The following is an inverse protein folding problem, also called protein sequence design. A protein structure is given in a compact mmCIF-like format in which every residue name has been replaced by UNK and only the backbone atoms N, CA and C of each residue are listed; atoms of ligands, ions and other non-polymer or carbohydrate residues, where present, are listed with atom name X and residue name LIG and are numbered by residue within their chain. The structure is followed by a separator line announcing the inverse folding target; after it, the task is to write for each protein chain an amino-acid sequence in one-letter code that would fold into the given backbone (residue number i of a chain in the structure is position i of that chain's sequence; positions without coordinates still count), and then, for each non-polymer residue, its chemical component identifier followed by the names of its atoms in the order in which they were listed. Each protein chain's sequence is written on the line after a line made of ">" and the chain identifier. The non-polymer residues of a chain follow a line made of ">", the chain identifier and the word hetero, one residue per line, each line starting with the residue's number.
data_IF_317175491298
#
_entry.id   IF_317175491298
#
_cell.length_a   1.000
_cell.length_b   1.000
_cell.length_c   1.000
_cell.angle_alpha   90.00
_cell.angle_beta   90.00
_cell.angle_gamma   90.00
#
_symmetry.space_group_name_H-M   'P 1'
#
loop_
_entity.id
_entity.type
_entity.pdbx_description
1 polymer ?
#
# COMPACT_ATOMS: atom_id res chain seq x y z
N UNK A 1 22.15 -7.09 18.92
CA UNK A 1 21.63 -8.31 18.62
C UNK A 1 22.58 -9.11 18.61
N UNK A 2 22.41 -10.50 19.06
CA UNK A 2 23.61 -11.30 19.48
C UNK A 2 23.38 -12.10 18.20
N UNK A 3 24.47 -12.22 17.32
CA UNK A 3 24.64 -13.45 16.15
C UNK A 3 24.84 -14.85 16.71
N UNK A 4 24.59 -15.58 15.97
CA UNK A 4 24.68 -16.96 15.89
C UNK A 4 26.34 -17.07 15.77
N UNK A 5 27.06 -17.64 16.49
CA UNK A 5 28.55 -18.24 16.34
C UNK A 5 28.62 -18.93 14.83
N UNK A 6 30.13 -18.29 13.93
CA UNK A 6 30.17 -18.63 12.81
C UNK A 6 29.27 -20.33 12.10
N UNK A 7 30.34 -20.83 13.30
CA UNK A 7 30.26 -22.43 13.37
C UNK A 7 29.02 -23.55 13.57
N UNK A 8 28.21 -22.64 13.88
CA UNK A 8 26.42 -22.45 13.84
C UNK A 8 25.68 -22.62 12.89
N UNK A 9 26.48 -21.56 12.45
CA UNK A 9 25.45 -20.80 10.89
C UNK A 9 24.93 -22.05 10.37
N UNK A 10 25.88 -23.12 9.74
CA UNK A 10 24.92 -24.26 8.82
C UNK A 10 23.99 -24.96 9.05
N UNK A 11 24.49 -25.28 10.68
CA UNK A 11 23.40 -26.29 11.34
C UNK A 11 22.28 -25.52 11.29
N UNK A 12 22.04 -24.29 11.83
CA UNK A 12 20.63 -23.44 12.18
C UNK A 12 20.37 -23.24 10.46
N UNK A 13 20.30 -22.83 9.67
CA UNK A 13 20.02 -22.85 8.24
C UNK A 13 19.70 -24.18 7.69
N UNK A 14 20.37 -25.26 7.76
CA UNK A 14 19.92 -26.11 7.76
C UNK A 14 18.43 -26.83 8.57
N UNK A 15 18.43 -26.21 9.86
CA UNK A 15 17.24 -26.54 10.61
C UNK A 15 16.11 -25.91 10.14
N UNK A 16 16.60 -24.32 9.34
CA UNK A 16 15.53 -23.39 8.99
C UNK A 16 14.99 -23.61 7.39
N UNK A 17 15.61 -24.24 7.26
CA UNK A 17 15.30 -24.92 5.73
C UNK A 17 14.43 -26.12 6.30
N UNK A 18 14.62 -27.19 7.06
CA UNK A 18 13.79 -28.22 7.26
C UNK A 18 12.63 -27.93 7.89
N UNK A 19 12.55 -26.56 8.62
CA UNK A 19 11.13 -25.74 8.92
C UNK A 19 10.44 -25.52 7.89
N UNK A 20 10.90 -24.95 7.12
CA UNK A 20 10.51 -24.20 6.29
C UNK A 20 9.42 -25.20 4.71
N UNK A 21 10.32 -26.18 4.36
CA UNK A 21 9.62 -27.12 3.86
C UNK A 21 9.10 -28.42 4.49
N UNK A 22 8.79 -28.41 5.98
CA UNK A 22 7.74 -28.94 6.11
C UNK A 22 6.34 -29.38 6.23
N UNK A 23 5.80 -29.67 5.62
CA UNK A 23 4.51 -29.87 5.57
C UNK A 23 3.77 -29.71 6.55
N UNK A 24 3.69 -29.80 7.93
CA UNK A 24 3.35 -29.91 8.96
C UNK A 24 2.15 -28.97 9.16
N UNK A 25 0.71 -28.61 9.59
CA UNK A 25 -0.48 -27.73 9.22
C UNK A 25 0.03 -26.29 9.87
N UNK A 26 1.02 -25.51 9.86
CA UNK A 26 1.14 -23.88 10.64
C UNK A 26 0.32 -23.45 9.74
N UNK A 27 -0.03 -22.56 10.41
CA UNK A 27 -0.71 -21.18 9.74
C UNK A 27 0.59 -20.48 9.05
N UNK A 28 0.02 -20.14 7.25
CA UNK A 28 0.96 -19.86 6.76
C UNK A 28 1.72 -18.77 7.01
N UNK A 29 1.42 -17.65 7.85
CA UNK A 29 1.22 -16.30 8.08
C UNK A 29 1.94 -16.60 9.64
N UNK A 30 1.99 -17.47 10.38
CA UNK A 30 2.72 -18.27 11.76
C UNK A 30 3.93 -18.48 11.33
N UNK A 31 3.78 -19.48 10.29
CA UNK A 31 4.81 -19.65 9.54
C UNK A 31 5.93 -18.87 8.95
N UNK A 32 6.16 -17.90 8.29
CA UNK A 32 6.79 -17.01 7.61
C UNK A 32 7.45 -16.08 8.62
N UNK A 33 6.22 -15.44 9.58
CA UNK A 33 6.85 -15.20 10.75
C UNK A 33 7.92 -15.53 11.59
N UNK A 34 7.71 -16.89 12.00
CA UNK A 34 9.18 -17.55 12.51
C UNK A 34 9.93 -17.48 11.66
N UNK A 35 9.90 -18.18 10.47
CA UNK A 35 10.70 -18.19 9.57
C UNK A 35 11.56 -16.42 8.83
N UNK A 36 11.07 -15.72 9.19
CA UNK A 36 11.27 -14.33 9.03
C UNK A 36 12.29 -14.04 10.49
N UNK A 37 12.33 -14.45 11.43
CA UNK A 37 12.62 -14.17 12.60
C UNK A 37 14.25 -14.93 12.60
N UNK A 38 14.03 -16.02 12.39
CA UNK A 38 14.95 -17.09 12.89
C UNK A 38 16.26 -17.20 11.78
N UNK A 39 15.65 -16.49 10.57
CA UNK A 39 16.87 -15.86 9.51
C UNK A 39 17.03 -15.01 9.92
N UNK A 40 16.67 -13.84 10.33
CA UNK A 40 17.44 -12.39 10.64
C UNK A 40 18.69 -13.28 12.11
N UNK A 41 17.83 -13.80 13.21
CA UNK A 41 18.41 -14.17 13.78
C UNK A 41 20.16 -14.58 13.78
N UNK A 42 19.67 -15.65 12.82
CA UNK A 42 20.73 -16.59 12.14
C UNK A 42 21.82 -15.25 11.45
N UNK A 43 21.65 -15.03 10.68
CA UNK A 43 22.49 -13.54 9.74
C UNK A 43 23.35 -14.62 9.28
N UNK A 44 23.16 -15.10 8.13
CA UNK A 44 24.01 -16.23 7.42
C UNK A 44 25.14 -15.26 6.74
N UNK A 45 25.08 -14.35 5.90
CA UNK A 45 25.50 -13.82 5.00
C UNK A 45 26.07 -12.70 6.07
N UNK A 46 26.90 -11.54 5.27
CA UNK A 46 28.08 -10.54 5.28
C UNK A 46 26.96 -9.44 5.24
N UNK A 47 25.99 -9.40 4.42
CA UNK A 47 25.27 -8.29 3.88
C UNK A 47 23.81 -8.92 3.30
N UNK A 48 22.88 -8.66 3.36
CA UNK A 48 22.09 -8.92 2.40
C UNK A 48 21.03 -9.86 3.03
N UNK A 49 21.53 -9.75 4.21
CA UNK A 49 19.97 -10.68 5.50
C UNK A 49 18.96 -10.16 5.27
N UNK A 50 18.55 -9.26 5.74
CA UNK A 50 17.14 -8.09 5.85
C UNK A 50 16.42 -8.19 4.14
N UNK A 51 17.67 -8.40 3.19
CA UNK A 51 16.78 -8.59 1.69
C UNK A 51 15.98 -9.64 1.30
N UNK A 52 17.21 -10.88 1.82
CA UNK A 52 16.81 -12.61 1.64
C UNK A 52 15.73 -12.99 2.81
N UNK A 53 15.81 -12.01 3.61
CA UNK A 53 14.56 -12.55 4.77
C UNK A 53 13.10 -12.03 4.51
N UNK A 54 13.37 -10.97 3.98
CA UNK A 54 12.07 -10.42 3.33
C UNK A 54 11.10 -11.30 2.25
N UNK A 55 12.06 -11.75 1.13
CA UNK A 55 12.13 -12.35 0.14
C UNK A 55 11.41 -14.15 0.21
N UNK A 56 11.87 -14.43 1.29
CA UNK A 56 11.75 -15.73 1.93
C UNK A 56 10.28 -15.19 2.42
N UNK A 57 9.79 -14.78 3.51
CA UNK A 57 8.53 -14.22 4.10
C UNK A 57 7.88 -14.26 2.70
N UNK A 58 7.76 -13.83 1.56
CA UNK A 58 7.19 -13.05 0.59
C UNK A 58 6.27 -14.54 -0.03
N UNK A 59 7.63 -15.31 -0.37
CA UNK A 59 7.93 -16.20 -0.67
C UNK A 59 6.89 -17.17 0.21
N UNK A 60 7.24 -17.54 1.34
CA UNK A 60 6.16 -18.41 2.24
C UNK A 60 4.70 -18.10 2.32
N UNK A 61 4.20 -16.89 2.04
CA UNK A 61 3.07 -16.12 2.64
C UNK A 61 2.29 -16.72 1.03
N UNK A 62 2.92 -16.45 0.39
CA UNK A 62 2.47 -16.80 -1.64
C UNK A 62 2.09 -18.14 -1.90
N UNK A 63 3.32 -19.22 -1.21
CA UNK A 63 2.93 -20.39 -1.47
C UNK A 63 1.58 -21.22 -0.93
N UNK A 64 1.29 -20.96 0.25
CA UNK A 64 -0.12 -21.10 0.92
C UNK A 64 -1.44 -20.12 0.75
N UNK A 65 -1.20 -19.47 0.35
CA UNK A 65 -2.74 -17.68 -0.13
C UNK A 65 -3.06 -18.44 -1.32
N UNK A 66 -2.74 -19.74 -2.23
CA UNK A 66 -3.54 -20.01 -3.29
C UNK A 66 -3.25 -18.75 -4.57
N UNK A 67 -4.02 -18.95 -5.88
CA UNK A 67 -4.53 -17.88 -6.95
C UNK A 67 -4.71 -16.58 -6.39
N UNK A 68 -5.08 -15.95 -4.96
CA UNK A 68 -5.31 -14.98 -4.46
C UNK A 68 -4.30 -13.52 -4.85
N UNK A 69 -4.70 -12.83 -5.40
CA UNK A 69 -4.00 -11.79 -6.09
C UNK A 69 -3.16 -11.14 -4.46
N UNK A 70 -1.72 -11.20 -4.56
CA UNK A 70 -0.97 -11.03 -3.27
C UNK A 70 -0.62 -8.90 -3.71
N UNK A 71 -1.32 -8.72 -3.42
CA UNK A 71 -1.53 -6.79 -3.74
C UNK A 71 -0.76 -6.43 -2.04
N UNK A 72 0.00 -6.83 -1.37
CA UNK A 72 0.48 -6.53 -0.05
C UNK A 72 2.15 -6.86 -0.26
N UNK A 73 2.60 -5.35 0.73
CA UNK A 73 4.17 -5.54 0.44
C UNK A 73 4.57 -5.87 1.97
N UNK A 74 4.93 -6.81 2.84
CA UNK A 74 5.50 -7.03 4.09
C UNK A 74 6.48 -5.84 4.19
N UNK A 75 7.09 -5.26 3.28
CA UNK A 75 8.96 -4.57 3.14
C UNK A 75 7.64 -2.99 3.20
N UNK A 76 6.98 -2.77 3.18
CA UNK A 76 5.99 -1.10 3.21
C UNK A 76 5.52 -1.20 4.26
N UNK A 77 5.05 -1.79 5.07
CA UNK A 77 4.33 -2.37 6.49
C UNK A 77 6.08 -2.20 7.73
N UNK A 78 6.91 -3.04 7.49
CA UNK A 78 8.05 -2.91 8.02
C UNK A 78 8.65 -0.92 8.11
N UNK A 79 8.55 -0.87 6.61
CA UNK A 79 9.16 0.62 6.23
C UNK A 79 8.60 1.60 7.16
N UNK A 80 7.55 1.15 7.53
CA UNK A 80 6.58 2.27 7.91
C UNK A 80 6.37 2.44 9.92
N UNK A 81 6.68 1.43 9.95
CA UNK A 81 7.24 1.14 11.35
C UNK A 81 8.69 0.02 11.63
N UNK A 82 9.54 0.70 11.15
CA UNK A 82 11.42 0.41 11.46
C UNK A 82 11.29 0.03 12.69
N UNK A 83 11.80 0.88 13.56
CA UNK A 83 11.70 1.15 14.66
C UNK A 83 10.97 0.09 15.64
N UNK A 84 9.69 -0.51 15.39
CA UNK A 84 9.01 -1.61 16.45
C UNK A 84 9.87 -2.35 16.05
N UNK A 85 9.75 -2.89 14.81
CA UNK A 85 10.33 -4.37 14.31
C UNK A 85 11.76 -4.39 14.67
N UNK A 86 12.80 -3.68 14.93
CA UNK A 86 13.54 -4.25 15.47
C UNK A 86 13.88 -4.37 16.53
N UNK A 87 12.91 -3.28 17.61
CA UNK A 87 12.21 -3.38 18.71
C UNK A 87 11.70 -5.35 19.00
N UNK A 88 11.25 -5.27 18.23
CA UNK A 88 10.71 -6.55 18.28
C UNK A 88 11.76 -8.12 18.37
N UNK A 89 12.43 -7.92 17.32
CA UNK A 89 13.20 -8.82 17.13
C UNK A 89 14.35 -9.04 18.28
N UNK A 90 14.47 -7.96 18.55
CA UNK A 90 15.31 -7.80 19.97
C UNK A 90 15.06 -8.24 21.14
N UNK A 91 13.63 -8.06 21.17
CA UNK A 91 12.61 -8.53 22.44
C UNK A 91 12.88 -10.67 22.33
N UNK A 92 12.55 -10.68 21.14
CA UNK A 92 13.00 -12.01 20.76
C UNK A 92 14.24 -12.44 20.92
N UNK A 93 14.95 -12.06 20.87
CA UNK A 93 16.74 -12.33 20.69
C UNK A 93 17.33 -12.58 22.01
N UNK A 94 17.47 -11.19 22.86
CA UNK A 94 18.19 -11.00 23.95
C UNK A 94 17.70 -11.19 24.98
N UNK A 95 16.17 -11.16 25.33
CA UNK A 95 15.56 -11.18 26.32
C UNK A 95 14.47 -12.29 26.22
N UNK A 96 15.01 -13.93 26.07
CA UNK A 96 14.05 -14.73 25.67
C UNK A 96 14.50 -16.12 26.27
N UNK A 97 14.60 -16.42 27.26
CA UNK A 97 14.73 -17.74 28.04
C UNK A 97 14.04 -18.75 27.84
N UNK A 98 12.92 -18.48 27.46
CA UNK A 98 11.81 -19.12 27.51
C UNK A 98 11.50 -19.75 25.64
N UNK A 99 11.93 -19.05 24.98
CA UNK A 99 11.80 -18.96 23.30
C UNK A 99 10.87 -18.25 22.88
N UNK A 100 9.70 -17.82 23.77
CA UNK A 100 8.26 -17.47 23.50
C UNK A 100 8.58 -16.34 22.67
N UNK A 101 8.56 -16.68 21.13
CA UNK A 101 8.11 -15.31 20.27
C UNK A 101 6.06 -15.40 20.06
N UNK A 102 5.71 -15.39 20.96
CA UNK A 102 4.38 -15.19 20.43
C UNK A 102 3.63 -13.44 20.27
N UNK A 103 5.12 -12.12 21.12
CA UNK A 103 4.87 -11.35 21.14
C UNK A 103 5.19 -10.60 19.78
N UNK A 104 6.49 -11.22 18.91
CA UNK A 104 6.95 -11.01 17.68
C UNK A 104 5.58 -11.27 17.16
N UNK A 105 5.03 -13.13 16.76
CA UNK A 105 4.01 -12.99 15.98
C UNK A 105 3.13 -12.40 15.80
N UNK A 106 2.18 -11.92 17.09
CA UNK A 106 1.27 -11.22 16.74
C UNK A 106 1.83 -9.76 16.62
N UNK A 107 2.62 -9.07 16.48
CA UNK A 107 3.56 -8.21 15.86
C UNK A 107 3.27 -8.06 14.38
N UNK A 108 3.89 -9.01 13.81
CA UNK A 108 3.71 -9.85 12.24
C UNK A 108 2.61 -9.21 11.78
N UNK A 109 1.89 -10.28 12.57
CA UNK A 109 0.32 -10.29 11.93
C UNK A 109 -0.43 -9.10 12.26
N UNK A 110 -0.28 -8.53 13.17
CA UNK A 110 -0.98 -6.51 12.88
C UNK A 110 -0.25 -6.48 11.71
N UNK A 111 1.14 -6.20 12.08
CA UNK A 111 1.87 -5.57 10.61
C UNK A 111 1.52 -6.08 8.80
N UNK A 112 1.15 -7.28 8.99
CA UNK A 112 0.60 -7.66 7.53
C UNK A 112 -0.94 -7.04 7.60
N UNK A 113 -1.81 -7.47 8.57
CA UNK A 113 -2.93 -6.81 8.56
C UNK A 113 -3.44 -5.66 8.22
N UNK A 114 -2.40 -4.65 8.67
CA UNK A 114 -2.43 -2.70 8.30
C UNK A 114 -2.09 -2.78 6.69
N UNK A 115 -1.32 -4.03 6.15
CA UNK A 115 -0.85 -4.06 4.39
C UNK A 115 -1.78 -4.38 3.62
N UNK A 116 -2.69 -5.08 4.50
CA UNK A 116 -3.84 -5.91 3.65
C UNK A 116 -5.11 -4.77 3.40
N UNK A 117 -5.29 -4.15 4.39
CA UNK A 117 -6.22 -3.20 4.30
C UNK A 117 -5.72 -2.11 3.84
N UNK A 118 -4.55 -1.55 3.75
CA UNK A 118 -3.86 -0.24 2.91
C UNK A 118 -4.02 -0.55 1.59
N UNK A 119 -3.71 -2.13 1.32
CA UNK A 119 -3.74 -2.36 -0.20
C UNK A 119 -4.94 -2.34 -1.00
N UNK A 120 -6.21 -3.34 0.08
CA UNK A 120 -7.60 -3.00 -0.21
C UNK A 120 -8.30 -2.02 -0.73
N UNK A 121 -7.74 -0.53 0.38
CA UNK A 121 -7.55 0.92 0.01
C UNK A 121 -7.47 1.01 -1.35
N UNK A 122 -6.40 1.01 -1.44
CA UNK A 122 -5.23 1.31 -2.49
C UNK A 122 -5.96 0.94 -3.97
N UNK A 123 -6.52 -0.66 -4.09
CA UNK A 123 -6.89 -1.39 -5.31
C UNK A 123 -8.40 -1.05 -5.44
N UNK A 124 -9.00 -0.33 -4.20
CA UNK A 124 -10.41 -0.25 -4.64
C UNK A 124 -10.15 1.46 -5.44
N UNK A 125 -9.61 1.82 -4.98
CA UNK A 125 -9.40 3.56 -5.50
C UNK A 125 -8.86 3.41 -6.30
N UNK A 126 -7.79 2.60 -7.23
CA UNK A 126 -7.22 2.17 -8.44
C UNK A 126 -8.87 1.81 -9.32
N UNK A 127 -9.44 0.68 -8.73
CA UNK A 127 -10.82 0.26 -9.42
C UNK A 127 -11.43 1.31 -10.23
N UNK A 128 -12.13 2.18 -8.77
CA UNK A 128 -12.86 3.28 -8.92
C UNK A 128 -12.70 4.49 -9.73
N UNK A 129 -11.31 4.81 -9.81
CA UNK A 129 -10.69 5.65 -10.73
C UNK A 129 -10.85 5.06 -12.23
N UNK A 130 -10.89 3.81 -11.98
CA UNK A 130 -10.10 3.21 -13.44
C UNK A 130 -11.70 2.75 -14.38
N UNK A 131 -13.01 2.46 -13.51
CA UNK A 131 -13.78 2.65 -13.75
C UNK A 131 -14.98 3.62 -14.38
N UNK A 132 -14.49 4.81 -13.63
CA UNK A 132 -14.72 5.71 -14.03
C UNK A 132 -14.02 6.68 -15.07
N UNK A 133 -12.92 6.38 -15.62
CA UNK A 133 -12.43 6.86 -16.29
C UNK A 133 -12.75 6.37 -17.71
N UNK A 134 -12.92 5.35 -17.62
CA UNK A 134 -13.39 4.31 -18.89
C UNK A 134 -14.86 4.40 -19.14
N UNK A 135 -15.55 4.83 -18.14
CA UNK A 135 -16.98 5.28 -18.59
C UNK A 135 -17.09 7.20 -19.42
N UNK A 136 -16.10 7.63 -19.58
CA UNK A 136 -16.22 8.82 -20.24
C UNK A 136 -15.94 8.29 -21.80
N UNK A 137 -16.59 9.07 -22.43
CA UNK A 137 -16.19 9.59 -23.65
C UNK A 137 -14.88 10.54 -24.28
N UNK A 138 -13.92 9.69 -24.75
CA UNK A 138 -12.69 10.06 -24.93
C UNK A 138 -12.95 11.57 -26.09
N UNK A 139 -14.12 11.66 -27.04
CA UNK A 139 -14.13 12.67 -27.96
C UNK A 139 -15.10 13.59 -26.99
N UNK A 140 -15.72 13.15 -26.12
CA UNK A 140 -16.50 14.43 -25.44
C UNK A 140 -15.55 15.06 -24.65
N UNK A 141 -14.47 14.52 -24.01
CA UNK A 141 -13.83 15.58 -23.26
C UNK A 141 -12.23 15.97 -23.71
N UNK A 142 -11.99 17.29 -23.88
CA UNK A 142 -10.39 17.64 -24.14
C UNK A 142 -8.98 17.07 -22.69
N UNK A 143 -8.03 16.89 -23.37
CA UNK A 143 -7.22 16.76 -22.44
C UNK A 143 -7.11 17.17 -21.28
N UNK A 144 -7.11 18.37 -21.40
CA UNK A 144 -7.12 19.25 -20.00
C UNK A 144 -8.00 18.91 -19.21
N UNK A 145 -9.58 18.57 -19.26
CA UNK A 145 -10.55 17.85 -18.64
C UNK A 145 -10.33 16.61 -18.49
N UNK A 146 -10.27 16.06 -18.83
CA UNK A 146 -9.56 14.62 -18.92
C UNK A 146 -8.67 14.42 -17.78
N UNK A 147 -7.51 15.16 -17.69
CA UNK A 147 -6.74 14.85 -16.63
C UNK A 147 -6.97 15.94 -15.50
N UNK A 148 -7.81 16.53 -15.63
CA UNK A 148 -8.10 17.28 -14.35
C UNK A 148 -9.53 16.20 -13.62
N UNK A 149 -10.27 15.47 -14.21
CA UNK A 149 -11.57 14.75 -13.88
C UNK A 149 -10.52 13.60 -13.59
N UNK A 150 -9.57 12.98 -14.07
CA UNK A 150 -8.68 11.82 -13.58
C UNK A 150 -7.85 12.17 -12.17
N UNK A 151 -7.30 13.49 -11.84
CA UNK A 151 -7.07 13.83 -10.28
C UNK A 151 -8.07 13.73 -9.34
N UNK A 152 -9.30 14.43 -9.61
CA UNK A 152 -10.16 14.79 -8.96
C UNK A 152 -10.90 13.54 -8.49
N UNK A 153 -10.67 12.12 -9.43
CA UNK A 153 -11.34 10.81 -9.21
C UNK A 153 -10.08 10.30 -7.81
N UNK A 154 -8.82 10.30 -8.73
CA UNK A 154 -7.93 9.74 -8.21
C UNK A 154 -7.53 10.41 -7.13
N UNK A 155 -8.53 11.36 -6.36
CA UNK A 155 -8.16 11.90 -5.45
C UNK A 155 -6.57 12.60 -4.81
N UNK A 156 -5.89 12.50 -5.91
CA UNK A 156 -4.45 13.82 -5.92
C UNK A 156 -4.55 15.31 -5.86
N UNK A 157 -5.75 15.49 -5.94
CA UNK A 157 -6.37 16.57 -5.92
C UNK A 157 -7.01 16.90 -4.75
N UNK A 158 -6.39 17.66 -3.57
CA UNK A 158 -6.91 18.40 -2.65
C UNK A 158 -7.50 20.00 -2.42
N UNK A 159 -8.75 20.01 -1.76
CA UNK A 159 -9.71 20.78 -1.17
C UNK A 159 -10.41 21.77 -2.56
N UNK A 160 -10.62 23.36 -2.72
CA UNK A 160 -11.65 22.89 -3.72
C UNK A 160 -10.44 23.60 -4.86
N UNK A 161 -11.34 23.59 -6.13
CA UNK A 161 -11.08 23.80 -7.60
C UNK A 161 -11.30 24.93 -7.69
N UNK A 162 -10.51 25.74 -7.98
CA UNK A 162 -10.27 27.32 -8.44
C UNK A 162 -10.14 27.47 -9.93
N UNK A 163 -11.08 28.46 -11.01
CA UNK A 163 -10.13 28.75 -11.86
C UNK A 163 -8.56 29.13 -12.20
N UNK A 164 -8.03 29.73 -11.07
CA UNK A 164 -6.45 29.57 -10.44
C UNK A 164 -5.85 28.48 -11.05
N UNK A 165 -6.39 27.37 -9.48
CA UNK A 165 -5.69 26.22 -9.62
C UNK A 165 -5.85 25.03 -11.19
N UNK A 166 -6.81 25.48 -11.72
CA UNK A 166 -7.19 24.95 -13.25
C UNK A 166 -5.97 25.20 -13.90
N UNK A 167 -6.25 26.32 -14.44
CA UNK A 167 -4.82 27.14 -14.62
C UNK A 167 -3.48 26.80 -14.80
N UNK A 168 -3.46 27.01 -13.20
CA UNK A 168 -1.92 26.23 -12.95
C UNK A 168 -1.77 24.64 -13.11
N UNK A 169 -2.74 23.54 -13.45
CA UNK A 169 -2.31 22.76 -13.76
C UNK A 169 -2.62 22.20 -15.20
N UNK A 170 -3.23 23.31 -15.93
CA UNK A 170 -3.44 22.93 -17.33
C UNK A 170 -2.64 23.83 -18.00
N UNK A 171 -1.80 24.86 -18.35
CA UNK A 171 -1.11 25.61 -18.72
C UNK A 171 -2.08 26.98 -19.57
N UNK A 172 -3.59 26.59 -19.36
CA UNK A 172 -4.19 27.02 -19.97
C UNK A 172 -4.59 28.76 -19.39
N UNK A 173 -4.96 29.54 -20.69
CA UNK A 173 -6.11 30.83 -20.43
C UNK A 173 -6.61 30.51 -19.26
N UNK A 174 -6.91 31.92 -18.53
CA UNK A 174 -8.39 31.95 -17.56
C UNK A 174 -9.93 31.97 -18.21
N UNK A 175 -9.56 32.37 -19.58
CA UNK A 175 -10.65 32.24 -20.06
C UNK A 175 -11.68 30.63 -20.69
N UNK A 176 -10.04 30.21 -21.03
CA UNK A 176 -10.38 28.11 -21.45
C UNK A 176 -10.73 27.93 -19.95
N UNK A 177 -9.88 27.90 -18.85
CA UNK A 177 -9.84 27.24 -17.68
C UNK A 177 -11.63 27.40 -17.49
N UNK A 178 -12.18 28.75 -17.24
CA UNK A 178 -13.61 29.17 -17.27
C UNK A 178 -14.82 27.94 -17.77
N UNK A 179 -14.30 28.29 -19.30
CA UNK A 179 -15.35 27.38 -20.18
C UNK A 179 -14.97 26.08 -19.77
N UNK A 180 -14.04 25.02 -19.18
CA UNK A 180 -13.57 23.73 -19.27
C UNK A 180 -14.48 23.85 -18.53
N UNK A 181 -14.08 24.40 -17.05
CA UNK A 181 -15.10 24.08 -15.65
C UNK A 181 -16.51 24.62 -15.78
N UNK A 182 -17.18 25.67 -16.76
CA UNK A 182 -18.72 25.71 -16.57
C UNK A 182 -19.22 24.23 -17.68
N UNK A 183 -18.37 23.90 -18.35
CA UNK A 183 -18.59 22.40 -19.52
C UNK A 183 -19.10 21.35 -18.52
N UNK A 184 -17.51 21.07 -17.52
CA UNK A 184 -17.86 19.81 -16.17
C UNK A 184 -19.31 20.32 -15.61
N UNK A 185 -19.48 21.45 -14.92
CA UNK A 185 -20.42 21.73 -13.95
C UNK A 185 -21.58 21.57 -14.78
N UNK A 186 -21.96 22.10 -15.92
CA UNK A 186 -23.10 21.35 -16.76
C UNK A 186 -23.15 19.94 -17.12
N UNK A 187 -22.40 19.29 -17.14
CA UNK A 187 -22.39 17.94 -16.96
C UNK A 187 -22.11 17.45 -16.13
N UNK A 188 -22.14 17.72 -14.53
CA UNK A 188 -22.79 17.09 -13.68
C UNK A 188 -21.43 16.89 -12.55
N UNK A 189 -19.85 16.77 -12.94
CA UNK A 189 -18.92 16.49 -13.11
C UNK A 189 -18.23 17.48 -11.59
N UNK A 190 -19.01 18.39 -11.94
CA UNK A 190 -18.48 19.49 -10.51
C UNK A 190 -19.27 20.30 -10.00
N UNK A 191 -19.57 20.33 -8.64
CA UNK A 191 -20.53 21.26 -7.84
C UNK A 191 -19.99 22.54 -7.69
N UNK A 192 -20.84 23.87 -7.87
CA UNK A 192 -20.15 24.82 -7.42
C UNK A 192 -19.75 25.19 -5.71
N UNK A 193 -19.09 25.97 -5.08
CA UNK A 193 -18.90 25.95 -3.66
C UNK A 193 -20.72 27.31 -3.57
N UNK A 194 -20.95 27.16 -2.36
CA UNK A 194 -21.67 28.45 -1.90
C UNK A 194 -20.97 29.44 -1.83
N UNK A 195 -19.81 29.97 -1.91
CA UNK A 195 -18.87 31.26 -2.40
C UNK A 195 -19.20 32.18 -3.68
N UNK A 196 -19.54 33.03 -3.80
CA UNK A 196 -19.70 33.52 -4.86
C UNK A 196 -18.44 34.55 -5.30
N UNK A 197 -18.34 34.87 -6.25
CA UNK A 197 -17.46 36.09 -6.67
C UNK A 197 -15.70 35.58 -7.15
N UNK A 198 -15.45 36.30 -6.73
CA UNK A 198 -13.86 36.07 -6.45
C UNK A 198 -13.52 35.01 -6.11
N UNK A 199 -14.09 34.00 -5.12
CA UNK A 199 -14.06 32.93 -4.42
C UNK A 199 -14.61 31.81 -4.46
N UNK A 200 -15.42 31.91 -5.70
CA UNK A 200 -16.14 31.07 -6.23
C UNK A 200 -14.85 29.72 -6.38
N UNK A 201 -15.57 28.20 -6.20
CA UNK A 201 -14.79 27.33 -6.36
C UNK A 201 -15.82 26.45 -6.62
N UNK A 202 -15.16 24.91 -7.28
CA UNK A 202 -15.92 23.81 -7.63
C UNK A 202 -15.12 22.40 -6.78
N UNK A 203 -16.40 21.48 -6.32
CA UNK A 203 -15.80 20.57 -5.73
C UNK A 203 -16.38 19.25 -6.66
N UNK A 204 -15.78 18.30 -6.89
CA UNK A 204 -15.67 17.15 -7.71
C UNK A 204 -17.37 16.43 -7.37
N UNK A 205 -18.17 16.22 -8.18
CA UNK A 205 -19.52 15.98 -7.64
C UNK A 205 -18.78 13.76 -7.42
N UNK A 206 -19.04 13.79 -5.98
CA UNK A 206 -18.40 12.06 -6.17
C UNK A 206 -20.01 11.00 -6.13
N UNK A 207 -21.30 11.95 -6.51
CA UNK A 207 -22.16 10.97 -7.57
C UNK A 207 -22.03 10.47 -8.90
N UNK A 208 -20.78 10.77 -9.22
CA UNK A 208 -19.94 10.39 -10.79
C UNK A 208 -19.60 9.34 -10.89
N UNK A 209 -19.11 8.87 -9.44
CA UNK A 209 -17.70 7.47 -9.11
C UNK A 209 -18.76 6.20 -8.64
N UNK A 210 -19.84 6.55 -7.74
CA UNK A 210 -20.64 5.80 -7.10
C UNK A 210 -22.00 5.21 -7.96
N UNK A 211 -21.70 5.33 -9.43
CA UNK A 211 -22.70 4.78 -10.07
C UNK A 211 -23.14 3.26 -10.14
N UNK A 212 -22.24 2.88 -9.53
CA UNK A 212 -22.74 1.13 -9.51
C UNK A 212 -22.92 0.67 -8.05
N UNK A 213 -24.31 1.55 -7.49
CA UNK A 213 -25.01 0.77 -6.29
C UNK A 213 -26.38 0.91 -6.19
#
# INVERSE_FOLDING_TARGET
>A
MKRYPPECVHAEMDRLLSFINDETALDPFVKAAAALLRFVIIHPFEDGNGRISRAITDYLIRLNSGDAFHAFNISTGILKDRNSYYKQIQAASKDNPDMDVSNWVVWFLTMVSECIVQSRETLKKVLSTTAFMKSLDPNEFNSRQMSVLYRLADGSFFGKLTTEKWMKMTTCSKTVAFRDIQYLVRKGFLIPSDESGRNRGYYFNPKVVDRDE
#
